data_IF_706225796421
#
_entry.id   IF_706225796421
#
_cell.length_a   1.000
_cell.length_b   1.000
_cell.length_c   1.000
_cell.angle_alpha   90.00
_cell.angle_beta   90.00
_cell.angle_gamma   90.00
#
_symmetry.space_group_name_H-M   'P 1'
#
loop_
_entity.id
_entity.type
_entity.pdbx_description
1 polymer ?
#
# COMPACT_ATOMS: atom_id res chain seq x y z
N UNK A 1 7.06 -30.29 -9.24
CA UNK A 1 7.06 -29.71 -7.42
C UNK A 1 6.09 -28.70 -7.11
N UNK A 2 4.79 -29.17 -6.89
CA UNK A 2 3.55 -27.75 -6.80
C UNK A 2 4.50 -26.65 -5.97
N UNK A 3 4.50 -25.49 -6.87
CA UNK A 3 5.04 -24.39 -6.91
C UNK A 3 3.84 -23.70 -5.53
N UNK A 4 4.71 -23.46 -4.31
CA UNK A 4 4.00 -22.99 -3.46
C UNK A 4 4.46 -21.36 -2.99
N UNK A 5 3.67 -20.97 -2.89
CA UNK A 5 4.04 -19.20 -2.33
C UNK A 5 3.59 -18.96 -1.21
N UNK A 6 4.58 -18.71 -0.70
CA UNK A 6 4.48 -18.06 1.30
C UNK A 6 3.70 -17.34 1.66
N UNK A 7 3.01 -16.95 2.47
CA UNK A 7 1.79 -16.56 2.93
C UNK A 7 0.76 -16.26 1.87
N UNK A 8 0.47 -17.07 0.96
CA UNK A 8 -0.67 -16.77 0.11
C UNK A 8 -1.63 -18.21 -0.21
N UNK A 9 -2.75 -18.53 -0.36
CA UNK A 9 -3.78 -19.24 -0.49
C UNK A 9 -3.22 -19.48 -2.22
N UNK A 10 -3.88 -20.90 -3.13
CA UNK A 10 -3.78 -21.63 -4.50
C UNK A 10 -2.47 -21.09 -4.48
N UNK A 11 -2.07 -22.04 -5.84
CA UNK A 11 -1.00 -22.19 -6.59
C UNK A 11 -0.87 -21.97 -8.23
N UNK A 12 -2.45 -20.68 -8.48
CA UNK A 12 -2.61 -20.52 -9.91
C UNK A 12 -2.39 -19.16 -9.98
N UNK A 13 -2.11 -19.04 -11.24
CA UNK A 13 -1.74 -17.66 -11.60
C UNK A 13 -3.36 -16.66 -11.87
N UNK A 14 -3.21 -15.65 -11.63
CA UNK A 14 -4.20 -14.55 -12.04
C UNK A 14 -4.85 -14.87 -13.44
N UNK A 15 -5.84 -14.94 -13.54
CA UNK A 15 -6.87 -15.02 -14.82
C UNK A 15 -6.29 -13.99 -15.87
N UNK A 16 -6.03 -12.52 -15.30
CA UNK A 16 -5.57 -11.61 -16.09
C UNK A 16 -3.95 -11.14 -16.12
N UNK A 17 -3.34 -11.02 -17.08
CA UNK A 17 -2.09 -10.91 -17.29
C UNK A 17 -1.56 -9.28 -16.52
N UNK A 18 -0.55 -9.39 -15.81
CA UNK A 18 -0.31 -7.88 -15.20
C UNK A 18 0.18 -7.18 -16.36
N UNK A 19 -0.08 -6.07 -16.81
CA UNK A 19 0.57 -5.23 -17.85
C UNK A 19 1.94 -5.04 -17.79
N UNK A 20 3.30 -5.17 -18.49
CA UNK A 20 4.38 -4.07 -17.93
C UNK A 20 4.47 -3.01 -17.27
N UNK A 21 5.54 -2.93 -16.28
CA UNK A 21 5.77 -1.88 -15.31
C UNK A 21 4.69 -2.02 -14.17
N UNK A 22 3.62 -3.18 -13.70
CA UNK A 22 2.92 -3.49 -12.96
C UNK A 22 3.59 -3.08 -11.27
N UNK A 23 3.07 -2.23 -10.67
CA UNK A 23 3.23 -2.23 -9.50
C UNK A 23 2.56 -2.90 -8.47
N UNK A 24 2.73 -3.36 -7.19
CA UNK A 24 2.44 -3.68 -6.27
C UNK A 24 2.92 -2.47 -5.26
N UNK A 25 1.92 -1.88 -4.52
CA UNK A 25 2.15 -0.68 -4.26
C UNK A 25 1.31 -0.51 -2.79
N UNK A 26 1.33 -1.81 -2.20
CA UNK A 26 1.82 -2.41 -0.63
C UNK A 26 1.86 -3.59 -0.55
N UNK A 27 3.00 -3.77 0.32
CA UNK A 27 3.54 -5.20 0.96
C UNK A 27 4.42 -4.69 2.31
N UNK A 28 4.61 -6.15 2.93
CA UNK A 28 5.78 -5.96 3.82
C UNK A 28 6.66 -7.17 3.63
N UNK A 29 7.56 -6.92 4.72
CA UNK A 29 8.25 -7.49 4.80
C UNK A 29 8.82 -8.03 6.18
N UNK A 30 9.14 -9.06 6.71
CA UNK A 30 9.25 -9.62 7.85
C UNK A 30 10.88 -10.15 7.82
N UNK A 31 11.78 -10.06 8.82
CA UNK A 31 12.92 -10.84 8.99
C UNK A 31 13.70 -10.68 9.68
N UNK A 32 13.70 -11.74 10.72
CA UNK A 32 14.18 -11.82 11.73
C UNK A 32 15.57 -11.31 12.33
N UNK A 33 16.66 -11.05 10.93
CA UNK A 33 17.89 -10.61 10.90
C UNK A 33 17.60 -9.51 11.91
N UNK A 34 16.84 -8.35 11.66
CA UNK A 34 16.46 -7.25 12.14
C UNK A 34 16.14 -6.89 13.34
N UNK A 35 16.11 -5.50 14.17
CA UNK A 35 15.65 -5.72 15.42
C UNK A 35 14.48 -5.17 15.60
N UNK A 36 13.70 -6.04 16.62
CA UNK A 36 11.97 -6.33 16.68
C UNK A 36 11.57 -4.87 17.64
N UNK A 37 10.28 -4.17 16.98
CA UNK A 37 9.60 -3.53 18.04
C UNK A 37 8.35 -4.28 18.48
N UNK A 38 8.11 -4.43 19.98
CA UNK A 38 7.04 -4.69 20.49
C UNK A 38 7.56 -6.54 20.61
N UNK A 39 6.14 -7.49 20.83
CA UNK A 39 5.85 -8.67 20.65
C UNK A 39 6.90 -9.63 19.52
N UNK A 40 7.49 -10.20 19.73
CA UNK A 40 8.13 -11.12 18.81
C UNK A 40 6.86 -12.24 18.29
N UNK A 41 5.85 -12.47 18.49
CA UNK A 41 4.58 -13.14 18.12
C UNK A 41 3.76 -12.24 16.88
N UNK A 42 4.20 -10.35 16.90
CA UNK A 42 4.06 -10.13 15.80
C UNK A 42 4.81 -10.85 14.42
N UNK A 43 5.88 -11.36 14.50
CA UNK A 43 6.37 -11.75 13.35
C UNK A 43 5.53 -12.56 12.57
N UNK A 44 6.11 -12.22 11.08
CA UNK A 44 5.22 -13.55 10.25
C UNK A 44 6.69 -14.01 9.35
N UNK A 45 6.51 -15.35 9.94
CA UNK A 45 7.63 -16.27 9.00
C UNK A 45 7.26 -16.53 7.78
N UNK A 46 8.53 -16.85 6.80
CA UNK A 46 8.46 -16.93 5.22
C UNK A 46 7.85 -15.46 4.30
N UNK A 47 8.37 -14.67 5.28
CA UNK A 47 7.78 -13.32 4.86
C UNK A 47 8.72 -12.00 4.07
N UNK A 48 10.17 -12.84 3.82
CA UNK A 48 11.61 -12.28 3.53
C UNK A 48 11.21 -12.07 1.87
N UNK A 49 12.03 -11.14 1.36
CA UNK A 49 12.31 -10.34 -0.03
C UNK A 49 12.31 -11.55 -0.85
N UNK A 50 13.00 -12.30 -0.18
CA UNK A 50 12.88 -14.08 -1.33
C UNK A 50 11.84 -14.76 -1.66
N UNK A 51 10.97 -14.74 -0.26
CA UNK A 51 9.80 -15.27 -0.46
C UNK A 51 8.66 -14.57 -1.33
N UNK A 52 8.69 -13.02 -1.02
CA UNK A 52 7.90 -12.18 -1.91
C UNK A 52 7.85 -12.57 -3.24
N UNK A 53 9.67 -12.40 -3.62
CA UNK A 53 10.22 -12.73 -5.39
C UNK A 53 8.93 -14.04 -5.90
N UNK A 54 8.97 -15.00 -5.05
CA UNK A 54 7.96 -15.92 -5.60
C UNK A 54 5.85 -15.49 -5.61
N UNK A 55 6.19 -14.83 -4.84
CA UNK A 55 5.04 -13.69 -5.36
C UNK A 55 4.48 -13.04 -6.38
N UNK A 56 5.49 -11.87 -6.41
CA UNK A 56 5.80 -10.96 -7.49
C UNK A 56 6.26 -12.18 -8.72
N UNK A 57 6.48 -12.84 -8.56
CA UNK A 57 6.65 -13.68 -10.00
C UNK A 57 5.29 -14.32 -10.52
N UNK A 58 4.52 -14.59 -9.73
CA UNK A 58 3.10 -15.28 -9.60
C UNK A 58 2.01 -14.78 -10.21
N UNK A 59 1.87 -13.10 -9.93
CA UNK A 59 0.99 -11.95 -9.63
C UNK A 59 1.44 -11.25 -11.03
N UNK A 60 2.43 -11.22 -11.60
CA UNK A 60 3.40 -10.53 -12.13
C UNK A 60 3.68 -9.34 -12.33
N UNK A 61 3.63 -9.00 -11.23
CA UNK A 61 4.24 -7.50 -11.45
C UNK A 61 5.42 -7.42 -11.51
N UNK A 62 6.30 -6.22 -11.82
CA UNK A 62 7.52 -6.24 -11.67
C UNK A 62 8.36 -5.03 -10.76
N UNK A 63 7.40 -3.87 -10.19
CA UNK A 63 7.23 -2.93 -9.54
C UNK A 63 7.21 -3.29 -7.65
N UNK A 64 7.55 -2.74 -6.87
CA UNK A 64 6.75 -2.82 -5.60
C UNK A 64 6.85 -1.63 -4.60
N UNK A 65 6.34 -1.40 -3.70
CA UNK A 65 6.60 -0.92 -2.51
C UNK A 65 6.40 -1.54 -1.33
N UNK A 66 7.46 -1.38 -0.47
CA UNK A 66 7.67 -1.98 0.60
C UNK A 66 7.37 -1.07 1.77
N UNK A 67 6.74 -1.63 2.57
CA UNK A 67 5.94 -0.57 3.65
C UNK A 67 6.40 -0.82 4.51
N UNK A 68 6.96 0.06 5.71
CA UNK A 68 7.72 -1.09 7.17
C UNK A 68 6.80 -1.21 7.68
N UNK A 69 6.66 -2.55 8.19
CA UNK A 69 5.79 -3.74 9.20
C UNK A 69 6.04 -3.05 10.40
N UNK A 70 5.09 -3.01 10.96
CA UNK A 70 4.68 -2.41 12.81
C UNK A 70 5.90 -2.97 13.70
N UNK A 71 6.26 -4.73 13.49
CA UNK A 71 6.76 -4.81 14.49
C UNK A 71 8.33 -4.83 14.04
N UNK A 72 8.74 -3.91 12.60
CA UNK A 72 10.09 -4.02 13.24
C UNK A 72 10.08 -1.79 13.27
N UNK A 73 8.82 -1.48 13.97
CA UNK A 73 8.65 -0.03 14.54
C UNK A 73 9.01 1.04 14.05
N UNK A 74 10.19 2.05 13.90
CA UNK A 74 10.99 3.17 13.73
C UNK A 74 12.03 2.72 12.81
N UNK A 75 12.75 1.55 13.10
CA UNK A 75 13.88 1.06 12.66
C UNK A 75 13.55 0.56 11.35
N UNK A 76 14.08 1.30 10.07
CA UNK A 76 13.81 1.09 8.82
C UNK A 76 14.91 0.28 7.88
N UNK A 77 15.70 -0.31 8.78
CA UNK A 77 16.89 -1.34 8.20
C UNK A 77 16.03 -2.47 7.17
N UNK A 78 15.45 -2.89 7.43
CA UNK A 78 14.52 -3.92 7.18
C UNK A 78 14.01 -3.66 5.60
N UNK A 79 13.29 -2.87 5.32
CA UNK A 79 12.72 -1.84 4.51
C UNK A 79 14.10 -1.87 3.53
N UNK A 80 14.62 -0.95 3.95
CA UNK A 80 16.20 -0.83 3.13
C UNK A 80 16.77 -1.45 2.66
N UNK A 81 16.69 -2.93 3.32
CA UNK A 81 17.48 -3.76 2.96
C UNK A 81 16.64 -4.74 1.70
N UNK A 82 15.26 -4.84 1.87
CA UNK A 82 14.36 -5.25 0.82
C UNK A 82 14.46 -4.56 -0.33
N UNK A 83 14.16 -3.04 -0.35
CA UNK A 83 14.85 -2.43 -1.62
C UNK A 83 15.77 -2.56 -2.38
N UNK A 84 17.09 -3.03 -1.71
CA UNK A 84 17.93 -3.44 -2.40
C UNK A 84 17.80 -4.88 -2.61
N UNK A 85 17.37 -5.51 -2.13
CA UNK A 85 17.26 -7.09 -2.74
C UNK A 85 16.54 -7.23 -3.41
N UNK A 86 15.29 -6.54 -3.93
CA UNK A 86 14.45 -6.80 -4.85
C UNK A 86 14.79 -5.35 -6.27
N UNK A 87 15.42 -4.71 -5.90
CA UNK A 87 15.88 -3.67 -6.79
C UNK A 87 15.93 -2.42 -6.92
N UNK A 88 17.00 -1.23 -6.65
CA UNK A 88 16.57 0.09 -6.16
C UNK A 88 15.63 0.75 -7.57
N UNK A 89 16.21 0.19 -8.81
CA UNK A 89 15.39 0.96 -9.80
C UNK A 89 13.59 0.23 -10.12
N UNK A 90 13.17 -0.47 -9.06
CA UNK A 90 11.74 -1.46 -9.10
C UNK A 90 11.10 -1.19 -7.91
N UNK A 91 12.12 -0.83 -6.85
CA UNK A 91 11.49 -0.78 -5.73
C UNK A 91 11.51 0.50 -4.83
N UNK A 92 10.55 1.14 -4.06
CA UNK A 92 10.37 2.23 -3.14
C UNK A 92 9.88 1.67 -1.56
N UNK A 93 9.92 2.39 -0.57
CA UNK A 93 9.52 1.95 0.70
C UNK A 93 8.73 3.51 1.15
N UNK A 94 7.90 3.41 1.53
CA UNK A 94 6.86 4.13 2.78
C UNK A 94 7.74 3.24 4.13
N UNK A 95 8.28 4.69 4.90
CA UNK A 95 9.52 4.66 6.39
C UNK A 95 8.14 5.24 7.46
N UNK A 96 8.84 4.82 8.81
CA UNK A 96 7.84 4.72 10.20
C UNK A 96 8.46 5.62 10.75
N UNK A 97 8.91 6.52 10.96
CA UNK A 97 10.11 7.73 11.77
C UNK A 97 9.32 8.36 12.87
N UNK A 98 10.24 8.66 13.76
CA UNK A 98 9.33 10.07 15.00
C UNK A 98 9.32 11.61 14.30
N UNK A 99 9.02 12.36 15.21
CA UNK A 99 9.48 13.57 14.56
C UNK A 99 10.92 13.98 14.90
N UNK A 100 11.38 13.64 16.30
CA UNK A 100 13.08 13.78 16.11
C UNK A 100 13.87 13.54 15.49
N UNK A 101 13.33 13.19 14.48
CA UNK A 101 14.42 12.09 12.99
C UNK A 101 15.14 13.37 12.64
N UNK A 102 16.28 12.85 12.34
CA UNK A 102 17.09 14.19 11.79
C UNK A 102 16.65 14.39 10.46
N UNK A 103 17.27 15.65 10.11
CA UNK A 103 16.79 15.61 8.23
C UNK A 103 18.30 14.90 7.21
N UNK A 104 19.20 14.85 8.05
CA UNK A 104 20.55 14.01 7.22
C UNK A 104 19.66 12.51 7.38
N UNK A 105 18.96 11.68 8.40
CA UNK A 105 18.40 10.61 8.31
C UNK A 105 17.02 10.67 7.11
N UNK A 106 16.61 11.71 7.17
CA UNK A 106 15.86 11.71 6.43
C UNK A 106 15.95 11.73 4.39
N UNK A 107 17.26 12.29 4.26
CA UNK A 107 18.27 12.42 2.99
C UNK A 107 18.18 11.21 3.14
N UNK A 108 19.06 10.07 3.95
CA UNK A 108 19.81 8.82 3.94
C UNK A 108 18.52 7.82 3.05
N UNK A 109 17.34 7.50 4.13
CA UNK A 109 16.15 7.25 3.46
C UNK A 109 15.90 7.63 2.35
N UNK A 110 15.56 8.83 1.65
CA UNK A 110 15.90 9.41 0.79
C UNK A 110 16.24 8.59 -0.37
N UNK A 111 17.93 8.68 -0.18
CA UNK A 111 18.68 7.92 -0.84
C UNK A 111 18.34 6.44 -0.77
N UNK A 112 18.11 6.00 -0.29
CA UNK A 112 17.58 4.51 0.27
C UNK A 112 16.44 4.23 -1.10
N UNK A 113 15.62 4.98 -0.92
CA UNK A 113 14.20 4.67 -2.00
C UNK A 113 13.06 4.58 -1.40
N UNK A 114 13.13 5.53 -0.04
CA UNK A 114 12.21 5.59 0.83
C UNK A 114 11.09 7.56 -0.03
N UNK A 115 9.78 7.31 -0.04
CA UNK A 115 9.19 8.12 -0.68
C UNK A 115 7.67 8.44 0.19
N UNK A 116 7.52 8.29 1.37
CA UNK A 116 6.70 8.34 2.31
C UNK A 116 6.68 8.06 3.41
N UNK A 117 6.01 8.30 4.56
CA UNK A 117 6.01 7.53 6.30
C UNK A 117 4.43 7.15 6.31
N UNK A 118 4.45 6.45 7.21
CA UNK A 118 3.24 5.67 7.71
C UNK A 118 2.99 6.11 9.23
N UNK A 119 1.26 6.43 9.15
CA UNK A 119 0.91 6.12 10.68
C UNK A 119 -0.36 5.20 10.50
N UNK A 120 -0.16 4.13 11.21
CA UNK A 120 -0.83 3.28 11.43
C UNK A 120 -1.97 2.93 12.68
N UNK A 121 -2.89 3.93 12.82
CA UNK A 121 -3.79 4.33 13.96
C UNK A 121 -4.88 3.63 14.06
N UNK A 122 -5.41 2.51 13.28
CA UNK A 122 -6.36 1.88 12.82
C UNK A 122 -6.41 1.23 14.87
N UNK A 123 -5.52 0.66 15.09
CA UNK A 123 -5.33 0.28 16.58
C UNK A 123 -4.42 1.27 17.70
N UNK A 124 -4.68 2.17 18.24
CA UNK A 124 -3.37 3.62 18.38
C UNK A 124 -2.68 3.09 19.69
N UNK A 125 -3.49 2.12 20.40
CA UNK A 125 -2.93 1.27 22.30
C UNK A 125 -1.40 0.78 21.46
N UNK A 126 -1.29 0.42 20.45
CA UNK A 126 -0.20 -0.19 19.70
C UNK A 126 1.21 0.48 18.59
N UNK A 127 0.72 1.28 18.30
CA UNK A 127 1.17 1.74 17.37
C UNK A 127 2.31 3.07 17.40
N UNK A 128 3.96 2.84 16.98
CA UNK A 128 4.68 3.43 17.23
C UNK A 128 4.46 4.80 16.99
N UNK A 129 3.40 5.17 16.37
CA UNK A 129 3.41 7.02 16.28
C UNK A 129 1.79 7.14 16.94
N UNK A 130 1.71 8.37 17.27
CA UNK A 130 -0.15 8.81 16.76
C UNK A 130 -0.45 9.70 16.19
N UNK A 131 -1.51 10.62 16.39
CA UNK A 131 -2.11 11.41 15.72
C UNK A 131 -1.29 12.81 15.99
N UNK A 132 -0.93 13.53 16.94
CA UNK A 132 -0.31 14.45 16.92
C UNK A 132 1.23 14.50 16.50
N UNK A 133 2.23 13.28 15.98
CA UNK A 133 2.73 13.15 14.71
C UNK A 133 2.61 13.80 13.56
N UNK A 134 1.43 13.50 13.33
CA UNK A 134 0.87 13.54 11.94
C UNK A 134 1.01 15.06 11.63
N UNK A 135 1.11 15.89 11.85
CA UNK A 135 0.87 17.32 11.06
C UNK A 135 2.51 17.86 11.09
N UNK A 136 3.19 17.56 12.56
CA UNK A 136 4.72 18.13 12.76
C UNK A 136 5.60 17.20 11.41
N UNK A 137 5.08 15.61 11.23
CA UNK A 137 5.79 14.99 10.08
C UNK A 137 5.72 14.57 8.82
N UNK A 138 4.84 16.10 8.12
CA UNK A 138 3.65 15.81 6.61
C UNK A 138 4.37 16.99 6.88
N UNK A 139 4.80 18.66 7.45
CA UNK A 139 5.37 19.61 7.07
C UNK A 139 6.88 19.13 6.73
N UNK A 140 7.88 18.44 7.57
CA UNK A 140 9.15 17.85 7.52
C UNK A 140 8.82 16.92 5.50
N UNK A 141 8.23 16.29 5.66
CA UNK A 141 8.20 15.40 3.96
C UNK A 141 7.85 15.93 3.40
N UNK A 142 7.24 16.95 3.62
CA UNK A 142 5.82 17.75 1.90
C UNK A 142 7.61 18.32 1.19
N UNK A 143 8.45 18.69 1.92
CA UNK A 143 9.76 19.22 1.61
C UNK A 143 10.28 18.60 0.68
N UNK A 144 10.20 17.15 0.70
CA UNK A 144 10.85 15.48 0.20
C UNK A 144 10.34 15.36 -0.68
N UNK A 145 9.32 16.12 -1.65
CA UNK A 145 8.43 15.66 -2.27
C UNK A 145 7.88 14.16 -1.72
N UNK A 146 7.63 13.99 -0.34
CA UNK A 146 6.90 12.68 0.19
C UNK A 146 5.99 13.19 0.56
N UNK A 147 4.69 11.51 0.87
CA UNK A 147 3.61 11.43 1.13
C UNK A 147 3.63 10.83 2.69
N UNK A 148 2.22 11.05 3.22
CA UNK A 148 1.84 10.57 4.42
C UNK A 148 0.91 9.66 3.98
N UNK A 149 1.03 8.32 4.08
CA UNK A 149 0.58 6.99 4.19
C UNK A 149 -0.42 6.74 5.43
N UNK A 150 -1.86 6.90 5.21
CA UNK A 150 -2.58 6.68 6.65
C UNK A 150 -3.08 5.39 6.51
N UNK A 151 -3.24 4.89 7.25
CA UNK A 151 -3.76 3.82 7.79
C UNK A 151 -4.73 3.46 9.36
N UNK A 152 -5.72 4.13 8.84
CA UNK A 152 -6.94 4.54 10.00
C UNK A 152 -8.53 4.36 10.13
N UNK A 153 -9.08 4.26 10.73
CA UNK A 153 -10.57 3.68 10.30
C UNK A 153 -11.54 5.01 10.06
N UNK A 154 -12.47 4.62 9.12
CA UNK A 154 -13.35 5.50 9.16
C UNK A 154 -13.69 6.87 9.46
N UNK A 155 -14.02 6.51 10.77
CA UNK A 155 -14.19 7.07 12.29
C UNK A 155 -12.99 7.95 12.44
N UNK A 156 -11.91 7.90 12.27
CA UNK A 156 -11.08 8.50 12.87
C UNK A 156 -10.22 9.79 11.55
N UNK A 157 -10.46 8.98 10.30
CA UNK A 157 -10.64 9.81 9.09
C UNK A 157 -12.06 11.25 9.44
N UNK A 158 -12.79 10.80 9.50
CA UNK A 158 -14.07 12.05 10.10
C UNK A 158 -13.62 12.73 10.96
N UNK A 159 -13.62 12.09 12.02
CA UNK A 159 -12.81 12.77 13.50
C UNK A 159 -11.77 14.05 13.17
N UNK A 160 -10.85 13.84 11.99
CA UNK A 160 -9.55 14.54 11.98
C UNK A 160 -9.74 14.88 10.45
N UNK A 161 -11.01 15.61 10.03
CA UNK A 161 -11.13 16.37 8.84
C UNK A 161 -10.12 17.61 8.53
N UNK A 162 -10.28 18.47 10.03
CA UNK A 162 -9.52 19.66 10.08
C UNK A 162 -8.14 19.31 9.65
N UNK A 163 -7.80 18.32 10.21
CA UNK A 163 -6.21 18.20 10.27
C UNK A 163 -5.69 17.71 8.94
N UNK A 164 -6.73 16.36 8.42
CA UNK A 164 -6.28 16.09 7.41
C UNK A 164 -6.32 17.26 5.91
N UNK A 165 -7.04 18.10 5.94
CA UNK A 165 -7.33 19.47 5.03
C UNK A 165 -6.11 20.17 5.08
N UNK A 166 -5.28 20.48 6.41
CA UNK A 166 -4.22 21.86 6.25
C UNK A 166 -3.13 20.99 6.43
N UNK A 167 -3.23 19.52 5.83
CA UNK A 167 -1.55 18.66 5.66
C UNK A 167 -1.19 19.38 4.59
N UNK A 168 0.48 19.98 4.34
CA UNK A 168 0.73 20.58 3.10
C UNK A 168 1.07 19.15 2.52
N UNK A 169 1.21 18.28 2.66
CA UNK A 169 1.61 16.77 2.01
C UNK A 169 1.00 16.43 0.84
N UNK A 170 0.90 15.43 0.04
CA UNK A 170 0.42 14.33 -0.82
C UNK A 170 -0.15 13.23 0.38
N UNK A 171 -1.21 12.84 0.83
CA UNK A 171 -2.29 12.15 1.75
C UNK A 171 -2.65 10.88 0.68
N UNK A 172 -1.98 9.29 1.61
CA UNK A 172 -2.37 8.47 1.03
C UNK A 172 -3.31 7.50 1.71
N UNK A 173 -4.46 7.26 1.71
CA UNK A 173 -5.24 6.27 2.22
C UNK A 173 -5.36 4.90 1.93
N UNK A 174 -5.12 3.64 3.30
CA UNK A 174 -4.73 2.26 3.15
C UNK A 174 -6.26 2.30 2.83
N UNK A 175 -5.88 0.74 2.20
CA UNK A 175 -7.23 -0.48 2.22
C UNK A 175 -8.52 0.18 2.14
N UNK A 176 -8.44 0.90 0.80
CA UNK A 176 -10.39 1.73 0.72
C UNK A 176 -10.61 2.42 1.46
N UNK A 177 -9.71 3.13 2.40
CA UNK A 177 -10.05 3.98 3.39
C UNK A 177 -10.47 3.60 4.74
N UNK A 178 -10.74 2.26 5.44
CA UNK A 178 -11.29 1.43 5.56
C UNK A 178 -12.52 1.56 6.02
N UNK A 179 -13.21 1.75 4.67
CA UNK A 179 -15.04 2.27 5.29
C UNK A 179 -15.98 0.82 5.39
N UNK A 180 -16.39 1.44 6.57
CA UNK A 180 -17.15 0.31 6.85
C UNK A 180 -18.60 -0.14 6.16
N UNK A 181 -18.52 -1.74 5.88
CA UNK A 181 -19.76 -2.32 4.98
C UNK A 181 -20.97 -2.44 6.26
N UNK A 182 -22.17 -2.23 5.86
CA UNK A 182 -22.99 -1.89 4.59
C UNK A 182 -22.72 -0.50 4.01
N UNK A 183 -22.85 0.46 5.27
CA UNK A 183 -23.16 1.64 4.82
C UNK A 183 -21.75 2.83 4.68
N UNK A 184 -20.85 1.89 3.68
CA UNK A 184 -19.52 2.56 3.22
C UNK A 184 -19.65 3.85 2.90
N UNK A 185 -20.57 4.10 1.44
CA UNK A 185 -20.32 5.29 1.25
C UNK A 185 -21.55 6.56 1.97
N UNK A 186 -22.34 6.10 2.61
CA UNK A 186 -23.06 7.25 3.47
C UNK A 186 -22.00 7.40 4.79
N UNK A 187 -21.32 6.62 5.37
CA UNK A 187 -20.25 7.23 6.26
C UNK A 187 -19.88 8.78 5.67
N UNK A 188 -19.41 9.46 7.19
CA UNK A 188 -18.85 10.70 6.77
C UNK A 188 -17.30 10.79 6.25
N UNK A 189 -16.20 9.78 6.08
CA UNK A 189 -15.60 9.84 6.07
C UNK A 189 -15.01 9.58 4.73
N UNK A 190 -15.92 9.07 3.68
CA UNK A 190 -16.44 9.01 2.35
C UNK A 190 -16.31 10.31 1.72
N UNK A 191 -16.91 11.05 2.20
CA UNK A 191 -17.18 12.89 2.18
C UNK A 191 -16.02 13.51 2.38
N UNK A 192 -15.31 13.36 3.31
CA UNK A 192 -14.08 13.70 3.53
C UNK A 192 -12.96 13.86 2.60
N UNK A 193 -12.48 12.28 2.35
CA UNK A 193 -11.81 11.80 1.56
C UNK A 193 -11.85 12.12 0.23
N UNK A 194 -13.15 12.41 -0.12
CA UNK A 194 -14.02 12.63 -1.48
C UNK A 194 -13.21 14.50 -1.61
N UNK A 195 -13.31 14.95 -1.02
CA UNK A 195 -13.03 16.60 -0.29
C UNK A 195 -11.45 17.35 -0.76
N UNK A 196 -10.81 16.01 -0.12
CA UNK A 196 -9.96 16.40 0.08
C UNK A 196 -8.73 15.97 -1.08
N UNK A 197 -9.59 15.03 -2.16
CA UNK A 197 -8.99 14.85 -3.34
C UNK A 197 -9.37 15.91 -4.46
N UNK A 198 -10.24 16.90 -3.98
CA UNK A 198 -10.14 17.89 -5.02
C UNK A 198 -8.95 19.01 -4.93
N UNK A 199 -8.35 18.64 -3.87
CA UNK A 199 -7.00 19.40 -3.53
C UNK A 199 -5.69 18.78 -4.48
N UNK A 200 -6.35 17.76 -5.23
CA UNK A 200 -5.55 16.69 -5.85
C UNK A 200 -4.10 16.28 -5.61
N UNK A 201 -4.31 16.47 -4.59
CA UNK A 201 -2.96 15.58 -3.04
C UNK A 201 -3.34 14.39 -2.84
N UNK A 202 -4.57 14.12 -2.80
CA UNK A 202 -5.14 12.54 -2.00
C UNK A 202 -5.09 11.56 -3.05
N UNK A 203 -4.89 10.12 -2.37
CA UNK A 203 -4.43 9.21 -3.15
C UNK A 203 -5.48 8.04 -2.52
N UNK A 204 -5.73 7.14 -3.06
CA UNK A 204 -6.37 5.45 -2.36
C UNK A 204 -6.26 4.64 -2.42
N UNK A 205 -5.41 3.60 -2.09
CA UNK A 205 -4.86 2.15 -2.59
C UNK A 205 -6.15 1.12 -2.14
N UNK A 206 -6.21 0.61 -3.70
CA UNK A 206 -6.72 -0.87 -3.56
C UNK A 206 -6.66 -1.65 -3.21
N UNK A 207 -6.45 -2.15 -1.52
CA UNK A 207 -6.08 -3.30 -0.93
C UNK A 207 -6.79 -3.93 0.37
N UNK A 208 -6.58 -5.20 0.86
CA UNK A 208 -6.45 -5.31 1.86
C UNK A 208 -8.18 -5.54 1.89
N UNK A 209 -8.76 -6.43 1.29
CA UNK A 209 -10.27 -6.18 0.96
C UNK A 209 -10.99 -7.18 2.34
N UNK A 210 -10.02 -7.80 2.81
CA UNK A 210 -10.60 -8.84 3.35
C UNK A 210 -10.88 -8.30 5.14
N UNK A 211 -9.95 -7.07 5.34
CA UNK A 211 -9.87 -6.15 6.70
C UNK A 211 -11.63 -5.88 6.74
N UNK A 212 -12.67 -5.48 5.77
CA UNK A 212 -13.68 -4.94 6.05
C UNK A 212 -14.78 -5.64 5.66
N UNK A 213 -14.46 -6.66 4.94
CA UNK A 213 -15.22 -7.49 3.91
C UNK A 213 -16.15 -8.67 4.95
N UNK A 214 -17.36 -8.76 4.99
CA UNK A 214 -18.79 -9.26 5.69
C UNK A 214 -18.30 -10.86 5.18
N UNK A 215 -18.24 -11.19 3.66
CA UNK A 215 -18.69 -11.97 2.77
C UNK A 215 -17.03 -13.12 2.56
N UNK A 216 -15.87 -12.27 3.36
CA UNK A 216 -14.81 -12.82 2.61
C UNK A 216 -14.26 -13.41 1.85
N UNK A 217 -13.47 -14.45 1.72
CA UNK A 217 -12.67 -15.08 0.29
C UNK A 217 -13.89 -16.03 -0.19
N UNK A 218 -14.40 -16.23 0.75
CA UNK A 218 -15.91 -17.63 0.35
C UNK A 218 -17.11 -16.38 -0.40
N UNK A 219 -16.81 -15.07 -0.16
CA UNK A 219 -18.07 -14.48 -1.12
C UNK A 219 -17.28 -14.13 -2.81
N UNK A 220 -15.87 -13.73 -2.38
CA UNK A 220 -14.86 -13.29 -3.18
C UNK A 220 -14.73 -12.20 -3.09
N UNK A 221 -15.13 -11.53 -1.75
CA UNK A 221 -14.99 -10.40 -1.01
C UNK A 221 -15.67 -9.09 -2.01
N UNK A 222 -16.74 -9.30 -2.41
CA UNK A 222 -17.78 -9.30 -3.44
C UNK A 222 -18.50 -7.49 -3.13
N UNK A 223 -18.88 -7.55 -1.78
CA UNK A 223 -19.20 -6.64 -0.70
C UNK A 223 -18.69 -5.33 -0.88
N UNK A 224 -17.23 -5.76 -0.93
CA UNK A 224 -15.84 -4.17 -1.40
C UNK A 224 -16.30 -3.57 -3.02
N UNK A 225 -17.13 -4.25 -3.56
CA UNK A 225 -16.78 -3.52 -4.99
C UNK A 225 -17.20 -2.08 -5.05
N UNK A 226 -18.52 -2.49 -4.68
CA UNK A 226 -19.28 -0.74 -4.43
C UNK A 226 -18.29 0.44 -3.87
N UNK A 227 -17.34 0.05 -3.03
CA UNK A 227 -16.69 0.84 -2.90
C UNK A 227 -15.31 1.28 -3.70
N UNK A 228 -14.72 0.41 -4.15
CA UNK A 228 -13.28 0.43 -4.54
C UNK A 228 -13.56 0.86 -6.39
N UNK A 229 -15.05 0.89 -6.62
CA UNK A 229 -16.07 1.53 -7.84
C UNK A 229 -16.08 2.92 -7.48
N UNK A 230 -16.52 3.32 -6.75
CA UNK A 230 -16.53 5.07 -5.76
C UNK A 230 -15.15 5.53 -5.84
N UNK A 231 -13.88 4.39 -5.54
CA UNK A 231 -13.03 5.35 -5.37
C UNK A 231 -11.78 5.71 -7.06
N UNK A 232 -12.18 4.53 -7.89
CA UNK A 232 -12.20 4.80 -9.35
C UNK A 232 -12.52 5.72 -10.32
N UNK A 233 -14.32 5.70 -9.87
CA UNK A 233 -14.79 6.61 -10.51
C UNK A 233 -14.15 8.26 -10.31
N UNK A 234 -14.15 8.14 -8.96
CA UNK A 234 -13.69 10.10 -8.78
C UNK A 234 -12.69 9.85 -8.83
N UNK A 235 -11.82 9.58 -8.94
CA UNK A 235 -10.23 10.22 -9.33
C UNK A 235 -9.35 8.72 -10.00
N UNK A 236 -9.59 8.12 -11.05
CA UNK A 236 -9.09 6.59 -11.99
C UNK A 236 -7.52 7.03 -11.82
N UNK A 237 -6.54 8.64 -11.92
CA UNK A 237 -5.32 8.92 -11.83
C UNK A 237 -4.72 8.94 -10.30
N UNK A 238 -5.52 8.89 -9.65
CA UNK A 238 -5.47 8.91 -8.24
C UNK A 238 -5.68 7.32 -6.67
N UNK A 239 -5.86 6.36 -7.72
CA UNK A 239 -5.94 5.22 -7.31
C UNK A 239 -4.61 4.63 -7.35
N UNK A 240 -4.52 3.82 -6.37
CA UNK A 240 -3.02 2.27 -7.10
C UNK A 240 -3.55 0.77 -6.04
N UNK A 241 -3.23 0.00 -6.61
CA UNK A 241 -3.37 -1.26 -6.19
C UNK A 241 -2.36 -1.60 -5.24
N UNK A 242 -2.18 -3.06 -4.46
CA UNK A 242 -1.20 -3.13 -3.75
C UNK A 242 -1.88 -4.77 -2.82
N UNK A 243 -1.02 -5.90 -2.93
CA UNK A 243 -1.52 -7.39 -2.80
C UNK A 243 -1.30 -7.21 -0.76
N UNK A 244 -1.10 -6.24 0.22
CA UNK A 244 -1.09 -6.17 0.91
C UNK A 244 -0.50 -7.48 1.65
N UNK A 245 0.16 -8.23 1.29
CA UNK A 245 1.48 -9.18 2.00
C UNK A 245 2.27 -9.29 2.60
N UNK A 246 2.08 -10.04 3.45
CA UNK A 246 1.90 -11.36 3.78
C UNK A 246 0.45 -11.40 4.71
N UNK A 247 -0.71 -10.68 4.68
CA UNK A 247 -1.67 -10.57 4.85
C UNK A 247 -1.46 -10.84 6.64
N UNK A 248 -0.91 -10.06 7.63
CA UNK A 248 -0.45 -10.39 8.87
C UNK A 248 -1.86 -10.26 9.85
N UNK A 249 -3.06 -10.02 9.44
CA UNK A 249 -4.12 -9.87 9.67
C UNK A 249 -4.69 -11.31 9.39
N UNK A 250 -4.16 -11.92 8.78
CA UNK A 250 -5.50 -13.35 8.59
C UNK A 250 -3.93 -14.73 8.85
N UNK A 251 -3.59 -14.87 10.18
CA UNK A 251 -2.90 -15.90 10.53
C UNK A 251 -3.67 -17.02 10.12
N UNK A 252 -4.82 -17.31 10.42
CA UNK A 252 -5.35 -18.79 9.88
C UNK A 252 -5.25 -19.32 8.42
N UNK A 253 -6.08 -18.08 7.16
CA UNK A 253 -6.15 -18.35 6.52
C UNK A 253 -5.68 -17.63 5.66
N UNK A 254 -4.56 -17.65 4.76
CA UNK A 254 -4.36 -16.27 3.79
C UNK A 254 -5.44 -16.17 2.50
N UNK A 255 -5.47 -15.16 2.25
CA UNK A 255 -6.26 -14.99 0.64
C UNK A 255 -5.44 -15.51 -0.24
N UNK A 256 -5.88 -15.43 -1.52
CA UNK A 256 -5.17 -15.91 -2.44
C UNK A 256 -4.98 -14.70 -3.59
N UNK A 257 -3.84 -14.78 -3.43
CA UNK A 257 -3.47 -13.34 -4.06
C UNK A 257 -3.94 -12.80 -5.39
N UNK A 258 -3.83 -14.26 -6.43
CA UNK A 258 -3.96 -14.26 -7.62
C UNK A 258 -5.50 -14.01 -7.44
N UNK A 259 -6.49 -14.25 -7.08
CA UNK A 259 -7.78 -13.91 -6.87
C UNK A 259 -8.17 -12.38 -6.46
N UNK A 260 -7.08 -12.01 -5.28
CA UNK A 260 -7.29 -10.35 -5.02
C UNK A 260 -6.26 -9.65 -6.17
N UNK A 261 -5.72 -10.26 -7.30
CA UNK A 261 -5.14 -9.37 -8.64
C UNK A 261 -6.55 -9.77 -9.28
N UNK A 262 -7.27 -10.65 -9.72
CA UNK A 262 -8.56 -10.45 -10.61
C UNK A 262 -9.47 -10.09 -9.85
N UNK A 263 -9.68 -9.51 -8.36
CA UNK A 263 -10.62 -8.99 -8.00
C UNK A 263 -10.23 -7.19 -8.68
N UNK A 264 -9.30 -7.17 -8.67
CA UNK A 264 -8.80 -5.77 -9.50
C UNK A 264 -9.91 -5.36 -10.96
N UNK A 265 -9.66 -6.37 -11.45
CA UNK A 265 -10.23 -6.36 -13.31
C UNK A 265 -11.91 -6.37 -12.41
N UNK A 266 -12.84 -6.61 -11.62
CA UNK A 266 -14.25 -6.46 -11.15
C UNK A 266 -14.24 -4.69 -10.35
N UNK A 267 -13.21 -4.47 -9.79
CA UNK A 267 -13.44 -3.05 -9.37
C UNK A 267 -13.33 -2.18 -11.01
N UNK A 268 -12.17 -2.26 -11.28
CA UNK A 268 -11.74 -1.67 -12.53
C UNK A 268 -11.68 -2.34 -13.78
N UNK A 269 -13.11 -2.28 -15.00
CA UNK A 269 -13.02 -3.67 -15.61
C UNK A 269 -12.41 -3.04 -17.10
N UNK A 270 -12.35 -1.08 -16.88
CA UNK A 270 -11.77 -0.98 -18.17
C UNK A 270 -9.81 -0.98 -18.18
N UNK A 271 -9.77 -1.27 -19.04
CA UNK A 271 -8.22 -2.06 -19.37
C UNK A 271 -7.31 -0.91 -19.35
N UNK A 272 -7.43 0.74 -19.76
CA UNK A 272 -6.65 1.82 -19.77
C UNK A 272 -6.59 2.11 -18.51
N UNK A 273 -8.00 2.17 -17.84
CA UNK A 273 -7.71 2.69 -16.89
C UNK A 273 -7.32 1.84 -14.86
N UNK A 274 -7.41 -0.15 -15.47
CA UNK A 274 -6.62 -0.54 -14.82
C UNK A 274 -4.98 -0.58 -15.04
N UNK A 275 -4.80 0.03 -16.14
CA UNK A 275 -3.55 0.12 -16.60
C UNK A 275 -3.12 1.08 -15.33
N UNK A 276 -3.30 2.47 -15.79
CA UNK A 276 -3.40 3.59 -14.92
C UNK A 276 -2.90 3.21 -13.47
N UNK A 277 -3.98 2.47 -12.72
CA UNK A 277 -3.90 1.78 -11.31
C UNK A 277 -2.46 1.20 -11.27
N UNK A 278 -1.76 0.43 -12.09
CA UNK A 278 -1.19 -0.44 -11.91
C UNK A 278 0.17 0.03 -12.57
N UNK A 279 0.30 0.97 -13.24
CA UNK A 279 1.55 1.49 -13.91
C UNK A 279 1.14 3.20 -13.70
N UNK A 280 0.59 3.78 -14.41
CA UNK A 280 0.90 5.26 -14.38
C UNK A 280 1.13 5.55 -13.38
N UNK A 281 0.01 5.17 -12.14
CA UNK A 281 -0.44 6.01 -10.77
C UNK A 281 0.97 5.59 -10.20
N UNK A 282 1.29 4.35 -9.80
CA UNK A 282 2.70 4.28 -9.04
C UNK A 282 3.48 4.47 -9.38
N UNK A 283 3.83 4.88 -10.81
CA UNK A 283 5.09 5.70 -11.38
C UNK A 283 5.22 7.19 -10.94
N UNK A 284 3.63 8.20 -11.53
CA UNK A 284 3.73 9.36 -10.18
C UNK A 284 3.99 9.42 -8.57
N UNK A 285 3.31 8.48 -8.22
CA UNK A 285 2.89 8.67 -6.67
C UNK A 285 4.22 8.18 -6.33
N UNK A 286 5.32 7.27 -6.55
CA UNK A 286 6.62 7.31 -5.97
C UNK A 286 7.79 7.17 -6.41
N UNK A 287 7.90 7.80 -7.71
CA UNK A 287 8.80 8.34 -8.64
C UNK A 287 10.03 7.14 -9.09
N UNK A 288 8.92 6.40 -10.06
CA UNK A 288 9.10 5.23 -10.75
C UNK A 288 10.26 5.62 -12.15
N UNK A 289 11.06 5.23 -12.70
CA UNK A 289 11.31 5.90 -14.27
C UNK A 289 10.36 5.43 -14.97
N UNK A 290 10.05 6.04 -15.76
CA UNK A 290 9.32 5.88 -17.24
C UNK A 290 9.46 4.08 -17.76
N UNK A 291 8.74 3.89 -18.03
CA UNK A 291 8.87 2.96 -18.62
C UNK A 291 8.48 3.02 -19.94
N UNK A 292 10.10 3.54 -20.72
CA UNK A 292 9.99 3.73 -21.98
C UNK A 292 10.07 1.91 -23.19
N UNK A 293 8.59 2.06 -23.40
CA UNK A 293 8.73 1.14 -24.86
C UNK A 293 9.23 1.91 -25.62
N UNK A 294 10.44 1.00 -26.32
CA UNK A 294 11.18 1.39 -27.21
C UNK A 294 10.20 0.50 -28.29
N UNK A 295 9.44 1.38 -28.98
CA UNK A 295 8.42 0.61 -30.64
C UNK A 295 9.66 0.42 -30.75
N UNK A 296 10.88 -0.59 -31.17
CA UNK A 296 11.52 -0.92 -32.34
C UNK A 296 10.66 -1.10 -33.93
N UNK A 297 10.50 -0.06 -34.17
CA UNK A 297 10.28 0.01 -35.68
C UNK A 297 11.34 -0.85 -36.65
N UNK A 298 11.26 -2.55 -36.93
CA UNK A 298 12.64 -2.82 -38.07
C UNK A 298 12.37 -2.17 -39.39
N UNK A 299 12.94 -1.98 -39.65
CA UNK A 299 13.06 -1.62 -41.08
C UNK A 299 13.54 -3.01 -41.78
#
# INVERSE_FOLDING_TARGET
MDVSYPNSSGSRRPASAAPAGACDAHMHIYDGRFALHGSPDAMVDKATASDYRLLQQRIGTQRTVVVQPRVHGTDNSVTLDAIRALGPARTRGVAVVHPDVSDAELARLHAGGIRGIRFTLYTPANAATDFSMVEPLAQRVHALGWHVQLHWSAGQIAAHADLLARLPCTIVFDHLARLPLPDALSHPAFDVVSRLRDDGRTWIKLSGPYLDSRVGAAGGYADTTAIARAWVRQAPERVVWGSDWPHPTEPAVKPDDAALFDLLGQWVPDAATRHRVLVDNPALLYGFPETTTKTETTE
#
